data_IF_400641922037
#
_entry.id   IF_400641922037
#
_cell.length_a   1.000
_cell.length_b   1.000
_cell.length_c   1.000
_cell.angle_alpha   90.00
_cell.angle_beta   90.00
_cell.angle_gamma   90.00
#
_symmetry.space_group_name_H-M   'P 1'
#
loop_
_entity.id
_entity.type
_entity.pdbx_description
1 polymer ?
#
# COMPACT_ATOMS: atom_id res chain seq x y z
N UNK A 1 -63.24 -15.83 2.12
CA UNK A 1 -62.43 -15.85 3.56
C UNK A 1 -61.07 -16.57 3.39
N UNK A 2 -59.96 -16.36 3.91
CA UNK A 2 -58.79 -16.43 4.07
C UNK A 2 -58.66 -18.02 4.91
N UNK A 3 -57.88 -19.35 4.21
CA UNK A 3 -56.98 -19.83 5.34
C UNK A 3 -56.22 -20.42 4.57
N UNK A 4 -54.52 -19.57 5.29
CA UNK A 4 -53.38 -20.08 4.57
C UNK A 4 -52.96 -21.36 5.57
N UNK A 5 -52.07 -22.26 4.73
CA UNK A 5 -51.66 -23.23 5.24
C UNK A 5 -49.89 -23.32 4.54
N UNK A 6 -48.83 -22.99 5.53
CA UNK A 6 -47.50 -22.92 4.63
C UNK A 6 -46.64 -24.15 5.00
N UNK A 7 -46.35 -24.41 4.39
CA UNK A 7 -44.84 -25.40 4.05
C UNK A 7 -44.35 -25.95 2.67
N UNK A 8 -43.25 -26.16 2.30
CA UNK A 8 -41.89 -26.04 2.60
C UNK A 8 -40.84 -25.43 1.48
N UNK A 9 -39.83 -24.65 2.28
CA UNK A 9 -38.46 -24.76 1.93
C UNK A 9 -37.35 -25.21 0.93
N UNK A 10 -36.76 -25.49 0.74
CA UNK A 10 -35.49 -24.95 -0.13
C UNK A 10 -35.68 -24.01 -1.09
N UNK A 11 -34.97 -23.42 -1.54
CA UNK A 11 -33.70 -23.07 -1.87
C UNK A 11 -32.89 -21.66 -2.00
N UNK A 12 -31.84 -21.94 -2.06
CA UNK A 12 -30.67 -20.74 -2.36
C UNK A 12 -30.20 -19.81 -1.35
N UNK A 13 -29.61 -20.29 -0.58
CA UNK A 13 -28.50 -19.41 0.47
C UNK A 13 -27.82 -18.50 -1.08
N UNK A 14 -28.32 -17.47 -2.06
CA UNK A 14 -27.99 -16.50 -2.39
C UNK A 14 -26.46 -15.98 -1.58
N UNK A 15 -25.59 -16.40 -1.52
CA UNK A 15 -23.95 -15.89 -0.83
C UNK A 15 -24.12 -14.24 -1.95
N UNK A 16 -24.67 -13.34 -1.50
CA UNK A 16 -23.90 -12.08 -2.08
C UNK A 16 -22.76 -11.76 -1.77
N UNK A 17 -21.65 -12.43 -2.59
CA UNK A 17 -20.12 -11.93 -3.11
C UNK A 17 -20.06 -10.72 -2.74
N UNK A 18 -19.46 -10.64 -1.63
CA UNK A 18 -19.09 -8.79 -1.38
C UNK A 18 -17.72 -8.77 -2.65
N UNK A 19 -17.97 -9.10 -3.68
CA UNK A 19 -16.50 -8.65 -4.42
C UNK A 19 -16.21 -7.06 -4.00
N UNK A 20 -15.43 -7.04 -2.89
CA UNK A 20 -14.40 -5.87 -2.80
C UNK A 20 -13.91 -5.45 -3.92
N UNK A 21 -14.65 -4.75 -4.80
CA UNK A 21 -13.49 -4.01 -6.02
C UNK A 21 -13.01 -3.16 -5.02
N UNK A 22 -11.28 -3.65 -4.99
CA UNK A 22 -10.48 -2.94 -4.86
C UNK A 22 -10.28 -1.67 -5.95
N UNK A 23 -10.63 -0.71 -5.89
CA UNK A 23 -10.66 0.03 -6.77
C UNK A 23 -8.93 1.04 -7.10
N UNK A 24 -9.03 -0.04 -8.48
CA UNK A 24 -7.55 0.47 -8.96
C UNK A 24 -7.42 1.96 -9.37
N UNK A 25 -6.79 2.50 -8.90
CA UNK A 25 -7.00 3.95 -9.36
C UNK A 25 -6.76 4.15 -10.52
N UNK A 26 -7.68 5.03 -11.11
CA UNK A 26 -7.95 5.12 -13.01
C UNK A 26 -6.90 5.26 -13.80
N UNK A 27 -5.73 5.19 -13.85
CA UNK A 27 -5.04 5.17 -14.15
C UNK A 27 -4.17 3.53 -14.44
N UNK A 28 -4.93 2.38 -14.01
CA UNK A 28 -4.60 1.29 -14.63
C UNK A 28 -4.60 0.64 -15.52
N UNK A 29 -3.96 0.87 -16.11
CA UNK A 29 -3.25 -0.05 -17.72
C UNK A 29 -2.31 -1.10 -17.83
N UNK A 30 -2.82 -2.13 -17.69
CA UNK A 30 -2.16 -3.39 -17.74
C UNK A 30 -0.67 -3.13 -18.30
N UNK A 31 0.10 -3.13 -17.62
CA UNK A 31 1.52 -2.92 -18.31
C UNK A 31 2.04 -4.32 -18.93
N UNK A 32 2.56 -4.57 -19.99
CA UNK A 32 2.70 -5.64 -20.26
C UNK A 32 4.00 -5.83 -19.51
N UNK A 33 4.58 -8.13 -19.69
CA UNK A 33 5.33 -8.14 -18.95
C UNK A 33 6.64 -7.23 -18.33
N UNK A 34 6.17 -7.07 -17.08
CA UNK A 34 6.73 -5.90 -16.68
C UNK A 34 8.63 -5.91 -16.72
N UNK A 35 9.58 -4.86 -16.72
CA UNK A 35 10.77 -4.83 -16.91
C UNK A 35 11.31 -6.68 -15.95
N UNK A 36 12.53 -7.72 -17.05
CA UNK A 36 12.45 -8.49 -16.48
C UNK A 36 13.65 -7.42 -14.35
N UNK A 37 13.48 -8.08 -13.35
CA UNK A 37 13.78 -7.77 -12.16
C UNK A 37 15.35 -8.48 -12.35
N UNK A 38 16.33 -7.74 -12.16
CA UNK A 38 17.72 -8.35 -11.86
C UNK A 38 17.69 -9.25 -10.76
N UNK A 39 18.15 -10.56 -11.47
CA UNK A 39 18.35 -11.43 -10.58
C UNK A 39 19.06 -10.91 -8.99
N UNK A 40 20.02 -10.47 -8.85
CA UNK A 40 20.93 -9.91 -8.12
C UNK A 40 21.07 -9.01 -7.57
N UNK A 41 21.08 -8.11 -6.33
CA UNK A 41 20.92 -6.66 -5.80
C UNK A 41 19.98 -6.41 -4.93
N UNK A 42 19.99 -5.14 -4.64
CA UNK A 42 19.11 -4.51 -3.97
C UNK A 42 17.89 -3.50 -4.52
N UNK A 43 17.29 -2.88 -4.37
CA UNK A 43 16.36 -1.97 -4.54
C UNK A 43 16.28 -1.13 -3.41
N UNK A 44 16.66 0.12 -3.43
CA UNK A 44 16.85 1.32 -1.81
C UNK A 44 15.95 2.62 -2.72
N UNK A 45 15.39 2.86 -1.50
CA UNK A 45 14.91 4.62 -1.37
C UNK A 45 14.80 4.94 -0.26
N UNK A 46 14.78 6.62 -0.49
CA UNK A 46 15.05 7.38 0.84
C UNK A 46 13.94 8.12 1.06
N UNK A 47 13.50 8.12 2.28
CA UNK A 47 12.65 9.21 2.67
C UNK A 47 13.03 10.10 3.72
N UNK A 48 12.73 11.21 3.56
CA UNK A 48 12.55 12.25 5.04
C UNK A 48 10.98 12.54 5.52
N UNK A 49 11.41 12.73 6.76
CA UNK A 49 10.01 12.81 7.70
C UNK A 49 10.44 13.69 9.27
N UNK A 50 9.48 15.08 9.57
CA UNK A 50 9.28 15.24 10.76
C UNK A 50 9.25 14.68 11.61
N UNK A 51 10.41 14.33 13.07
CA UNK A 51 9.99 13.94 14.04
C UNK A 51 9.91 14.82 15.13
N UNK A 52 8.25 15.62 15.64
CA UNK A 52 8.44 16.03 16.75
C UNK A 52 8.82 15.26 17.98
N UNK A 53 9.92 16.57 18.85
CA UNK A 53 10.04 15.88 20.15
C UNK A 53 9.46 16.74 21.60
N UNK A 54 8.91 16.54 22.41
CA UNK A 54 8.33 16.80 23.29
C UNK A 54 9.48 17.57 24.39
N UNK A 55 9.61 18.56 24.98
CA UNK A 55 10.49 19.01 25.96
C UNK A 55 9.87 19.85 26.95
N UNK A 56 10.18 20.27 27.95
CA UNK A 56 9.37 21.03 29.00
C UNK A 56 9.78 22.63 28.48
N UNK A 57 10.43 22.79 27.88
CA UNK A 57 10.25 24.13 26.98
C UNK A 57 9.45 24.24 25.86
N UNK A 58 8.92 23.40 25.38
CA UNK A 58 8.18 23.38 24.28
C UNK A 58 7.99 21.95 23.43
N UNK A 59 7.59 22.16 21.91
CA UNK A 59 7.68 21.03 21.36
C UNK A 59 8.59 21.30 19.69
N UNK A 60 10.42 20.93 19.47
CA UNK A 60 11.08 21.21 18.38
C UNK A 60 10.60 19.93 17.47
N UNK A 61 11.41 20.04 16.03
CA UNK A 61 10.57 19.50 15.14
C UNK A 61 12.32 19.14 14.70
N UNK A 62 12.52 17.96 14.81
CA UNK A 62 13.98 17.12 13.91
C UNK A 62 13.26 16.81 12.32
N UNK A 63 14.54 16.94 11.45
CA UNK A 63 14.49 16.03 10.11
C UNK A 63 15.47 14.50 10.74
N UNK A 64 13.97 13.13 10.33
CA UNK A 64 14.75 12.49 10.15
C UNK A 64 14.56 11.26 8.58
N UNK A 65 15.47 10.58 8.58
CA UNK A 65 15.91 9.71 6.92
C UNK A 65 15.16 8.46 7.55
N UNK A 66 14.63 7.87 6.52
CA UNK A 66 14.60 6.41 7.01
C UNK A 66 14.82 5.52 5.00
N UNK A 67 15.42 4.88 5.47
CA UNK A 67 16.51 3.74 4.24
C UNK A 67 15.33 2.77 3.63
N UNK A 68 14.78 2.37 2.66
CA UNK A 68 13.88 1.41 2.58
C UNK A 68 15.00 0.33 1.23
N UNK A 69 14.63 -0.66 1.65
CA UNK A 69 15.54 -1.98 1.13
C UNK A 69 14.39 -3.26 0.97
N UNK A 70 14.29 -3.36 -0.46
CA UNK A 70 14.05 -4.49 -0.86
C UNK A 70 14.44 -5.52 -1.67
N UNK A 71 14.18 -7.10 -1.96
CA UNK A 71 14.92 -7.82 -3.09
C UNK A 71 13.82 -7.32 -4.41
N UNK A 72 12.79 -6.68 -4.18
CA UNK A 72 12.07 -6.36 -5.88
C UNK A 72 11.57 -5.02 -5.74
N UNK A 73 11.49 -4.42 -7.08
CA UNK A 73 11.32 -3.13 -7.21
C UNK A 73 9.90 -2.87 -6.38
N UNK A 74 8.83 -4.06 -6.65
CA UNK A 74 6.99 -4.00 -6.82
C UNK A 74 7.40 -3.62 -4.95
N UNK A 75 8.41 -4.43 -3.85
CA UNK A 75 8.07 -4.10 -2.40
C UNK A 75 8.72 -3.28 -2.18
N UNK A 76 10.00 -2.73 -3.06
CA UNK A 76 10.21 -1.14 -2.61
C UNK A 76 8.86 0.04 -2.60
N UNK A 77 8.53 0.15 -4.00
CA UNK A 77 7.34 0.86 -3.79
C UNK A 77 6.10 1.03 -3.52
N UNK A 78 5.97 -0.85 -2.47
CA UNK A 78 5.39 -0.92 -1.86
C UNK A 78 5.24 -0.34 -0.27
N UNK A 79 6.42 0.00 0.00
CA UNK A 79 7.46 0.18 1.16
C UNK A 79 7.02 1.87 0.84
N UNK A 80 7.74 2.50 -0.34
CA UNK A 80 7.53 3.73 -0.60
C UNK A 80 6.05 4.47 -0.26
N UNK A 81 5.41 3.59 -0.56
CA UNK A 81 3.85 4.11 -0.93
C UNK A 81 3.12 3.90 0.36
N UNK A 82 3.82 3.36 1.54
CA UNK A 82 3.55 2.94 2.76
C UNK A 82 4.00 4.58 3.54
N UNK A 83 5.15 5.38 3.29
CA UNK A 83 5.78 6.03 3.62
C UNK A 83 5.09 7.41 3.03
N UNK A 84 5.07 7.50 1.78
CA UNK A 84 4.62 8.40 0.96
C UNK A 84 3.07 9.11 1.35
N UNK A 85 2.58 8.10 1.66
CA UNK A 85 0.91 8.45 2.71
C UNK A 85 0.98 8.82 3.95
N UNK A 86 1.89 8.93 4.57
CA UNK A 86 2.43 9.72 5.79
C UNK A 86 2.56 11.34 6.13
N UNK A 87 1.87 11.73 6.98
CA UNK A 87 1.92 13.23 7.15
C UNK A 87 3.17 13.53 7.34
N UNK A 88 3.87 14.49 6.87
CA UNK A 88 5.42 15.11 6.97
C UNK A 88 6.47 14.38 6.63
N UNK A 89 6.04 13.39 5.24
CA UNK A 89 7.24 12.44 4.75
C UNK A 89 7.35 13.14 3.62
N UNK A 90 8.65 13.37 2.44
CA UNK A 90 9.60 13.31 1.96
C UNK A 90 9.80 12.75 1.22
N UNK A 91 9.54 12.33 -0.28
CA UNK A 91 10.19 11.25 -1.21
C UNK A 91 11.64 12.08 -1.62
N UNK A 92 12.83 11.20 -1.17
CA UNK A 92 14.02 11.91 -0.90
C UNK A 92 14.64 11.02 -2.52
N UNK A 93 14.60 9.98 -2.26
CA UNK A 93 15.18 9.18 -3.18
C UNK A 93 13.86 8.58 -3.81
N UNK A 94 13.81 7.92 -4.71
CA UNK A 94 12.74 6.86 -5.67
C UNK A 94 13.28 5.83 -5.59
N UNK A 95 12.68 4.53 -5.60
CA UNK A 95 13.21 3.03 -5.95
C UNK A 95 13.98 3.14 -7.07
N UNK A 96 15.38 2.77 -6.92
CA UNK A 96 15.89 2.58 -7.84
C UNK A 96 17.24 1.18 -7.70
N UNK A 97 17.58 0.48 -8.25
CA UNK A 97 18.55 -0.42 -8.50
C UNK A 97 20.04 0.00 -7.62
N UNK A 98 20.74 -0.45 -7.03
CA UNK A 98 21.87 -0.12 -6.65
C UNK A 98 23.32 -1.57 -6.84
N UNK A 99 21.99 -2.47 -7.77
CA UNK A 99 23.32 -3.45 -7.55
C UNK A 99 23.89 -4.36 -6.18
N UNK A 100 25.09 -4.84 -6.60
CA UNK A 100 26.05 -5.56 -5.52
C UNK A 100 27.33 -5.09 -6.32
#
# INVERSE_FOLDING_TARGET
MKKTTLAAAALLLAGTVVQTASALPLNWEPRGPGPVEPTYGIWEATVRYIAPHHAPDGTYHTYKYHHITATSNASCEAQLANWSGGLNVTVIEFCHWTGI
#
